data_IF_746756031722
#
_entry.id   IF_746756031722
#
_cell.length_a   1.000
_cell.length_b   1.000
_cell.length_c   1.000
_cell.angle_alpha   90.00
_cell.angle_beta   90.00
_cell.angle_gamma   90.00
#
_symmetry.space_group_name_H-M   'P 1'
#
loop_
_entity.id
_entity.type
_entity.pdbx_description
1 polymer ?
#
# COMPACT_ATOMS: atom_id res chain seq x y z
N UNK A 1 73.41 12.76 -16.84
CA UNK A 1 72.59 12.71 -15.73
C UNK A 1 71.45 13.59 -16.19
N UNK A 2 70.71 12.61 -16.15
CA UNK A 2 68.95 12.64 -16.76
C UNK A 2 67.86 12.41 -15.82
N UNK A 3 67.13 13.88 -15.53
CA UNK A 3 65.69 14.05 -14.32
C UNK A 3 64.97 12.72 -14.87
N UNK A 4 64.21 12.35 -14.07
CA UNK A 4 63.06 11.17 -14.42
C UNK A 4 61.74 11.96 -14.69
N UNK A 5 61.05 11.22 -15.86
CA UNK A 5 59.92 11.41 -16.42
C UNK A 5 59.33 10.77 -15.63
N UNK A 6 57.55 11.09 -14.48
CA UNK A 6 56.88 9.48 -14.08
C UNK A 6 56.08 9.59 -15.58
N UNK A 7 56.22 8.18 -15.78
CA UNK A 7 55.05 7.91 -17.16
C UNK A 7 54.29 7.29 -15.62
N UNK A 8 52.84 7.72 -15.96
CA UNK A 8 51.54 7.35 -15.35
C UNK A 8 51.38 6.45 -16.72
N UNK A 9 51.33 5.30 -16.31
CA UNK A 9 50.53 4.46 -17.34
C UNK A 9 49.28 4.04 -16.88
N UNK A 10 47.92 4.34 -18.02
CA UNK A 10 46.84 3.95 -17.75
C UNK A 10 46.03 3.00 -18.04
N UNK A 11 47.10 2.10 -18.15
CA UNK A 11 46.25 0.95 -18.71
C UNK A 11 46.12 0.31 -17.50
N UNK A 12 44.31 0.51 -17.09
CA UNK A 12 42.71 0.08 -16.44
C UNK A 12 41.85 -0.55 -17.29
N UNK A 13 41.76 -1.80 -18.14
CA UNK A 13 40.70 -2.35 -17.65
C UNK A 13 39.80 -1.49 -17.91
N UNK A 14 38.93 -1.81 -18.70
CA UNK A 14 37.66 -1.97 -18.54
C UNK A 14 37.11 -2.81 -18.23
N UNK A 15 36.22 -2.68 -17.20
CA UNK A 15 34.85 -3.28 -16.86
C UNK A 15 33.81 -3.45 -17.18
N UNK A 16 32.52 -3.96 -17.68
CA UNK A 16 31.77 -3.71 -18.19
C UNK A 16 30.92 -3.06 -17.20
N UNK A 17 29.51 -2.46 -17.95
CA UNK A 17 28.44 -1.48 -17.36
C UNK A 17 27.83 -2.60 -16.24
N UNK A 18 28.95 -1.62 -14.27
CA UNK A 18 27.85 -2.05 -13.43
C UNK A 18 26.36 -1.58 -13.62
N UNK A 19 25.56 -2.73 -14.29
CA UNK A 19 24.12 -2.65 -14.04
C UNK A 19 23.84 -1.82 -12.94
N UNK A 20 22.88 -0.68 -12.85
CA UNK A 20 22.29 0.29 -12.20
C UNK A 20 21.14 -1.17 -11.92
N UNK A 21 21.05 -1.70 -11.16
CA UNK A 21 20.40 -2.56 -10.57
C UNK A 21 18.98 -1.79 -9.85
N UNK A 22 17.88 -1.72 -10.99
CA UNK A 22 17.16 -0.68 -10.12
C UNK A 22 16.28 -1.58 -8.98
N UNK A 23 16.39 -0.71 -7.46
CA UNK A 23 16.12 -1.38 -6.62
C UNK A 23 14.86 -2.31 -6.90
N UNK A 24 15.37 -3.84 -6.63
CA UNK A 24 14.35 -4.46 -6.40
C UNK A 24 12.78 -4.49 -6.13
N UNK A 25 11.48 -4.09 -6.90
CA UNK A 25 10.43 -3.78 -7.00
C UNK A 25 10.18 -5.11 -5.73
N UNK A 26 10.29 -4.45 -4.92
CA UNK A 26 9.68 -5.34 -3.95
C UNK A 26 8.17 -5.74 -4.43
N UNK A 27 7.84 -6.94 -4.04
CA UNK A 27 7.12 -7.93 -4.37
C UNK A 27 5.78 -7.28 -4.32
N UNK A 28 4.51 -6.72 -5.80
CA UNK A 28 3.62 -6.10 -5.58
C UNK A 28 3.02 -6.36 -4.38
N UNK A 29 2.59 -5.54 -3.06
CA UNK A 29 1.62 -5.82 -2.19
C UNK A 29 0.49 -5.35 -2.65
N UNK A 30 -0.48 -5.66 -2.96
CA UNK A 30 -1.85 -5.45 -3.77
C UNK A 30 -2.27 -4.71 -2.64
N UNK A 31 -3.35 -3.62 -3.01
CA UNK A 31 -3.62 -2.64 -2.61
C UNK A 31 -5.18 -2.88 -3.24
N UNK A 32 -6.52 -3.11 -2.19
CA UNK A 32 -7.41 -3.55 -2.46
C UNK A 32 -8.59 -2.95 -3.72
N UNK A 33 -8.45 -3.70 -4.59
CA UNK A 33 -9.44 -3.46 -5.64
C UNK A 33 -10.99 -3.43 -5.49
N UNK A 34 -11.52 -2.56 -5.79
CA UNK A 34 -13.22 -2.14 -5.84
C UNK A 34 -13.93 -3.42 -5.24
N UNK A 35 -14.03 -4.22 -5.90
CA UNK A 35 -14.74 -5.56 -6.20
C UNK A 35 -14.29 -6.99 -5.14
N UNK A 36 -13.32 -6.97 -3.84
CA UNK A 36 -12.74 -7.99 -3.45
C UNK A 36 -13.45 -8.26 -2.25
N UNK A 37 -14.01 -9.70 -1.48
CA UNK A 37 -14.29 -10.04 -0.33
C UNK A 37 -13.68 -9.25 0.36
N UNK A 38 -14.76 -9.04 1.17
CA UNK A 38 -14.02 -8.38 3.01
C UNK A 38 -13.63 -9.48 3.86
N UNK A 39 -13.18 -10.75 3.47
CA UNK A 39 -12.48 -11.28 4.36
C UNK A 39 -11.66 -11.19 4.91
N UNK A 40 -10.92 -10.67 4.68
CA UNK A 40 -9.43 -10.02 4.82
C UNK A 40 -9.58 -9.47 6.15
N UNK A 41 -10.62 -8.57 6.14
CA UNK A 41 -10.96 -7.45 7.66
C UNK A 41 -10.79 -8.62 8.82
N UNK A 42 -10.91 -10.25 8.83
CA UNK A 42 -11.13 -10.75 9.51
C UNK A 42 -10.14 -11.18 10.09
N UNK A 43 -8.78 -11.35 9.29
CA UNK A 43 -7.73 -11.68 9.97
C UNK A 43 -7.16 -11.05 11.26
N UNK A 44 -6.56 -11.72 11.96
CA UNK A 44 -6.04 -10.72 13.14
C UNK A 44 -4.91 -9.23 13.21
N UNK A 45 -4.31 -9.64 11.91
CA UNK A 45 -2.90 -8.27 11.39
C UNK A 45 -3.78 -7.51 11.34
N UNK A 46 -5.31 -7.21 10.79
CA UNK A 46 -5.90 -6.23 10.68
C UNK A 46 -6.71 -5.56 12.01
N UNK A 47 -6.24 -6.36 13.35
CA UNK A 47 -7.40 -5.60 14.59
C UNK A 47 -6.60 -4.44 14.97
N UNK A 48 -5.56 -4.06 14.48
CA UNK A 48 -5.05 -2.62 15.00
C UNK A 48 -4.72 -1.59 14.15
N UNK A 49 -5.22 -1.98 12.87
CA UNK A 49 -5.05 -1.38 11.73
C UNK A 49 -6.21 -0.24 11.37
N UNK A 50 -5.83 1.17 10.62
CA UNK A 50 -6.46 1.98 10.04
C UNK A 50 -6.74 1.55 9.19
N UNK A 51 -7.91 1.13 8.64
CA UNK A 51 -8.25 0.71 6.85
C UNK A 51 -9.58 1.58 6.60
N UNK A 52 -9.82 2.50 5.42
CA UNK A 52 -10.69 3.31 5.18
C UNK A 52 -11.43 2.67 4.24
N UNK A 53 -12.70 2.78 4.94
CA UNK A 53 -13.89 1.74 4.22
C UNK A 53 -14.93 2.74 3.98
N UNK A 54 -15.86 1.60 3.10
CA UNK A 54 -17.35 2.65 2.47
C UNK A 54 -18.67 2.13 2.76
N UNK A 55 -19.82 2.51 2.74
CA UNK A 55 -21.10 1.52 2.94
C UNK A 55 -21.19 1.74 1.80
N UNK A 56 -21.86 -0.04 1.33
CA UNK A 56 -22.32 0.23 -0.09
C UNK A 56 -23.64 0.59 -0.53
N UNK A 57 -24.06 1.10 -1.41
CA UNK A 57 -25.55 1.70 -1.68
C UNK A 57 -25.84 3.37 -0.61
N UNK A 58 -24.84 3.56 -0.22
CA UNK A 58 -25.15 4.91 0.21
C UNK A 58 -24.79 6.09 -0.77
N UNK A 59 -25.84 6.96 -0.80
CA UNK A 59 -25.47 8.18 -1.68
C UNK A 59 -24.72 9.11 -1.25
N UNK A 60 -24.06 9.03 0.07
CA UNK A 60 -22.80 9.96 0.02
C UNK A 60 -21.90 8.73 0.97
N UNK A 61 -20.94 8.50 -0.46
CA UNK A 61 -19.64 7.71 -0.30
C UNK A 61 -18.79 8.30 1.01
N UNK A 62 -18.73 8.33 2.03
CA UNK A 62 -18.22 8.65 2.75
C UNK A 62 -16.98 7.58 4.11
N UNK A 63 -15.71 8.26 3.69
CA UNK A 63 -14.75 7.30 4.48
C UNK A 63 -15.41 6.99 5.85
N UNK A 64 -15.47 5.14 6.48
CA UNK A 64 -15.50 5.24 7.40
C UNK A 64 -14.14 4.33 8.02
N UNK A 65 -13.98 4.68 8.76
CA UNK A 65 -12.35 4.23 9.70
C UNK A 65 -12.82 2.56 10.64
N UNK A 66 -12.16 1.93 9.90
CA UNK A 66 -12.17 0.34 10.67
C UNK A 66 -11.50 0.19 12.12
N UNK A 67 -12.08 -0.48 13.26
CA UNK A 67 -12.20 -0.29 14.37
C UNK A 67 -11.63 -1.96 14.81
N UNK A 68 -12.65 -2.71 14.45
CA UNK A 68 -12.45 -4.26 14.69
C UNK A 68 -13.74 -5.55 14.14
N UNK A 69 -13.46 -6.34 13.92
CA UNK A 69 -14.90 -7.67 13.85
C UNK A 69 -15.04 -8.29 14.84
N UNK A 70 -16.11 -8.61 14.25
CA UNK A 70 -17.15 -9.29 15.20
C UNK A 70 -17.86 -10.70 15.09
N UNK A 71 -17.51 -11.58 14.50
CA UNK A 71 -18.36 -12.52 13.36
C UNK A 71 -17.98 -11.81 11.65
N UNK A 72 -19.44 -11.36 11.46
CA UNK A 72 -20.63 -11.16 10.15
C UNK A 72 -19.76 -9.64 10.55
N UNK A 73 -19.70 -8.69 11.78
CA UNK A 73 -20.11 -7.39 11.56
C UNK A 73 -18.60 -6.95 11.90
N UNK A 74 -18.46 -5.39 11.37
CA UNK A 74 -17.55 -4.64 11.58
C UNK A 74 -17.99 -3.67 12.63
N UNK A 75 -17.06 -3.01 13.12
CA UNK A 75 -17.37 -2.23 13.90
C UNK A 75 -16.49 -0.86 13.13
N UNK A 76 -16.90 -0.18 13.04
CA UNK A 76 -16.43 1.28 12.17
C UNK A 76 -16.75 2.29 12.85
N UNK A 77 -15.71 3.46 12.49
CA UNK A 77 -15.46 5.18 13.15
C UNK A 77 -16.37 5.81 12.23
N UNK A 78 -17.25 6.55 12.19
CA UNK A 78 -17.87 7.46 11.12
C UNK A 78 -16.92 8.48 11.25
N UNK A 79 -15.95 9.15 10.38
CA UNK A 79 -15.36 10.53 10.77
C UNK A 79 -15.92 11.53 10.70
N UNK A 80 -17.15 11.52 10.20
CA UNK A 80 -17.78 12.97 10.13
C UNK A 80 -18.82 12.93 11.45
N UNK A 81 -19.67 12.20 11.64
CA UNK A 81 -20.42 11.83 12.90
C UNK A 81 -19.41 11.72 14.57
N UNK A 82 -18.29 11.54 14.17
CA UNK A 82 -17.39 11.08 15.51
C UNK A 82 -17.97 9.79 16.19
N UNK A 83 -18.37 9.09 15.56
CA UNK A 83 -19.62 7.98 16.15
C UNK A 83 -19.17 6.77 15.54
N UNK A 84 -19.30 5.48 16.56
CA UNK A 84 -18.88 4.38 16.62
C UNK A 84 -20.07 3.77 15.82
N UNK A 85 -20.23 3.13 14.25
CA UNK A 85 -21.66 2.26 13.84
C UNK A 85 -21.07 0.87 14.00
N UNK A 86 -21.89 -0.67 14.11
CA UNK A 86 -21.71 -1.40 13.51
C UNK A 86 -22.40 -2.00 12.39
N UNK A 87 -21.94 -2.24 11.30
CA UNK A 87 -22.22 -2.69 10.00
C UNK A 87 -22.31 -4.19 9.68
N UNK A 88 -22.54 -4.45 8.38
CA UNK A 88 -22.21 -5.86 8.27
C UNK A 88 -20.96 -5.90 6.95
N UNK A 89 -20.21 -7.02 7.40
CA UNK A 89 -19.01 -6.60 6.35
C UNK A 89 -19.36 -7.26 4.57
N UNK A 90 -20.39 -7.68 4.96
CA UNK A 90 -21.45 -7.47 3.18
C UNK A 90 -21.84 -6.19 2.60
N UNK A 91 -22.00 -5.22 3.85
CA UNK A 91 -22.12 -3.93 3.24
C UNK A 91 -21.16 -2.78 3.34
N UNK A 92 -20.01 -3.48 2.84
CA UNK A 92 -18.63 -2.40 3.11
C UNK A 92 -17.83 -2.88 2.11
N UNK A 93 -17.09 -2.08 1.60
CA UNK A 93 -16.26 -1.69 0.25
C UNK A 93 -14.98 -1.27 0.97
N UNK A 94 -13.60 -1.58 0.26
CA UNK A 94 -12.52 -0.78 0.62
C UNK A 94 -12.30 0.26 -0.46
N UNK A 95 -11.80 1.07 0.72
CA UNK A 95 -11.07 2.05 -0.49
C UNK A 95 -9.88 2.43 -1.08
N UNK A 96 -10.39 2.08 -2.32
CA UNK A 96 -9.18 2.47 -3.26
C UNK A 96 -8.36 3.70 -3.13
N UNK A 97 -7.33 3.69 -2.54
CA UNK A 97 -6.13 5.21 -2.76
C UNK A 97 -6.41 5.61 -4.00
N UNK A 98 -6.56 7.20 -4.20
CA UNK A 98 -6.11 7.70 -5.48
C UNK A 98 -5.25 8.62 -5.31
N UNK A 99 -4.67 8.94 -4.35
CA UNK A 99 -3.53 9.90 -3.89
C UNK A 99 -2.23 9.44 -3.42
N UNK A 100 -1.14 10.57 -4.38
CA UNK A 100 0.16 10.82 -3.87
C UNK A 100 0.14 10.59 -3.09
N UNK A 101 1.34 10.23 -1.81
CA UNK A 101 1.38 10.26 -0.66
C UNK A 101 0.44 10.00 0.82
N UNK A 102 -0.54 9.55 0.05
CA UNK A 102 -1.51 8.99 1.31
C UNK A 102 -0.30 7.55 1.94
N UNK A 103 -1.44 7.19 2.89
CA UNK A 103 -1.22 5.94 3.97
C UNK A 103 -2.44 5.19 3.56
N UNK A 104 -1.81 3.46 2.87
CA UNK A 104 -2.53 2.83 2.86
C UNK A 104 -2.72 1.70 3.56
N UNK A 105 -3.66 0.48 3.98
CA UNK A 105 -3.34 -0.58 4.30
C UNK A 105 -2.67 -1.78 3.40
N UNK A 106 -2.21 -2.45 3.30
CA UNK A 106 -2.23 -3.80 2.36
C UNK A 106 -3.21 -5.08 2.99
N UNK A 107 -3.67 -5.13 2.05
CA UNK A 107 -5.17 -6.12 2.55
C UNK A 107 -4.66 -7.83 2.20
N UNK A 108 -3.78 -7.72 1.25
CA UNK A 108 -3.22 -9.44 1.11
C UNK A 108 -1.96 -10.03 1.25
N UNK A 109 -1.30 -11.01 0.66
CA UNK A 109 0.06 -11.03 1.04
C UNK A 109 0.72 -11.48 1.62
N UNK A 110 2.22 -11.27 1.79
CA UNK A 110 3.12 -11.54 2.90
C UNK A 110 2.98 -10.17 3.71
N UNK A 111 2.77 -8.65 3.61
CA UNK A 111 2.46 -7.46 3.89
C UNK A 111 1.14 -7.66 3.84
N UNK A 112 0.04 -8.34 4.08
CA UNK A 112 -1.34 -7.59 4.53
C UNK A 112 -1.00 -6.87 6.67
N UNK A 113 -1.74 -6.20 6.33
CA UNK A 113 -2.12 -5.11 7.69
C UNK A 113 -0.89 -4.46 7.96
N UNK A 114 0.33 -3.97 7.07
CA UNK A 114 1.10 -3.21 7.07
C UNK A 114 0.46 -1.89 6.50
N UNK A 115 1.04 -0.75 7.04
CA UNK A 115 0.77 0.43 6.47
C UNK A 115 1.66 0.92 5.32
N UNK A 116 1.65 1.80 4.43
CA UNK A 116 2.79 2.00 3.63
C UNK A 116 2.21 3.50 2.84
N UNK A 117 3.06 3.94 2.75
CA UNK A 117 2.84 5.95 1.80
C UNK A 117 3.04 5.57 0.49
N UNK A 118 1.77 5.86 -0.26
CA UNK A 118 1.84 5.65 -1.74
C UNK A 118 2.64 6.47 -2.53
N UNK A 119 3.26 5.88 -3.27
CA UNK A 119 4.43 6.88 -3.91
C UNK A 119 3.72 6.83 -5.25
N UNK A 120 3.23 5.99 -5.83
CA UNK A 120 2.57 5.98 -7.79
C UNK A 120 1.20 5.49 -7.27
N UNK A 121 -0.02 6.18 -8.21
CA UNK A 121 -1.10 5.44 -8.44
C UNK A 121 -0.81 5.49 -9.98
N UNK A 122 -1.21 4.22 -10.51
CA UNK A 122 -1.70 3.68 -11.72
C UNK A 122 -3.27 3.47 -11.71
N UNK A 123 -3.84 4.33 -12.87
CA UNK A 123 -4.95 5.06 -12.51
C UNK A 123 -5.90 4.00 -13.60
N UNK A 124 -5.15 3.58 -14.52
CA UNK A 124 -5.97 2.71 -15.52
C UNK A 124 -5.71 1.32 -14.90
N UNK A 125 -4.66 0.65 -14.00
CA UNK A 125 -4.98 -0.68 -13.68
C UNK A 125 -5.72 -0.42 -12.51
N UNK A 126 -6.03 0.93 -11.32
CA UNK A 126 -6.41 1.11 -10.34
C UNK A 126 -5.72 0.21 -9.09
N UNK A 127 -4.15 0.30 -9.33
CA UNK A 127 -2.85 0.04 -8.76
C UNK A 127 -2.49 0.67 -8.03
N UNK A 128 -1.83 0.48 -7.26
CA UNK A 128 -0.45 1.54 -6.23
C UNK A 128 0.64 0.85 -5.80
N UNK A 129 1.61 1.61 -5.99
CA UNK A 129 3.08 0.74 -5.70
C UNK A 129 3.67 1.88 -4.35
N UNK A 130 4.05 1.00 -3.48
CA UNK A 130 4.05 1.63 -2.04
C UNK A 130 5.58 1.67 -1.85
#
# INVERSE_FOLDING_TARGET
MASQTPAWDPSSRTPAPSSLGLPSMVSAASIPTEDRDMSWLKDPRFARVRAKLLEKNTVNWKPLEFVSVSGDQVRVKDLQLLRERVIDIANLQPVVPDTIGEFSTVTNGPLAGKIFRIRTVDKEERSCCL
#
